data_IF_993389978800
#
_entry.id   IF_993389978800
#
_cell.length_a   1.000
_cell.length_b   1.000
_cell.length_c   1.000
_cell.angle_alpha   90.00
_cell.angle_beta   90.00
_cell.angle_gamma   90.00
#
_symmetry.space_group_name_H-M   'P 1'
#
loop_
_entity.id
_entity.type
_entity.pdbx_description
1 polymer ?
#
# COMPACT_ATOMS: atom_id res chain seq x y z
N UNK A 1 -12.34 17.95 9.71
CA UNK A 1 -12.13 16.35 9.75
C UNK A 1 -12.59 16.20 8.12
N UNK A 2 -11.83 15.37 7.48
CA UNK A 2 -12.41 14.67 6.08
C UNK A 2 -13.23 13.27 6.93
N UNK A 3 -14.24 13.13 6.45
CA UNK A 3 -15.21 12.07 6.57
C UNK A 3 -14.42 10.51 6.74
N UNK A 4 -13.23 10.43 6.06
CA UNK A 4 -12.47 9.26 5.62
C UNK A 4 -11.52 9.23 6.90
N UNK A 5 -10.36 9.94 7.23
CA UNK A 5 -9.92 10.00 8.83
C UNK A 5 -10.52 9.83 9.51
N UNK A 6 -11.45 10.23 9.88
CA UNK A 6 -12.76 9.41 11.00
C UNK A 6 -12.81 8.46 10.99
N UNK A 7 -13.26 7.66 9.82
CA UNK A 7 -13.52 5.93 9.45
C UNK A 7 -12.22 5.41 10.07
N UNK A 8 -10.99 5.83 9.35
CA UNK A 8 -9.88 5.20 9.97
C UNK A 8 -9.48 5.26 11.30
N UNK A 9 -9.39 6.01 11.91
CA UNK A 9 -9.63 6.22 13.42
C UNK A 9 -10.46 5.37 14.34
N UNK A 10 -11.63 5.51 14.29
CA UNK A 10 -13.18 4.71 14.62
C UNK A 10 -12.30 3.21 14.31
N UNK A 11 -11.81 2.68 12.98
CA UNK A 11 -11.24 1.53 13.08
C UNK A 11 -10.17 0.73 13.79
N UNK A 12 -9.52 1.98 14.10
CA UNK A 12 -8.52 2.00 14.71
C UNK A 12 -8.41 1.69 16.46
N UNK A 13 -9.68 2.22 17.29
CA UNK A 13 -10.14 2.29 18.41
C UNK A 13 -11.00 1.05 18.75
N UNK A 14 -11.05 0.00 17.64
CA UNK A 14 -11.84 -1.32 17.71
C UNK A 14 -10.09 -2.60 18.18
N UNK A 15 -9.03 -1.66 17.96
CA UNK A 15 -8.00 -3.07 17.92
C UNK A 15 -7.91 -3.33 16.99
N UNK A 16 -8.52 -3.08 15.66
CA UNK A 16 -7.88 -3.35 14.16
C UNK A 16 -7.15 -2.94 13.35
N UNK A 17 -6.04 -3.11 12.60
CA UNK A 17 -5.70 -2.69 11.69
C UNK A 17 -6.64 -2.33 10.41
N UNK A 18 -6.64 -1.05 10.12
CA UNK A 18 -7.32 -0.35 8.83
C UNK A 18 -6.46 -0.71 6.99
N UNK A 19 -7.09 -1.31 6.60
CA UNK A 19 -6.67 -1.44 5.35
C UNK A 19 -7.04 -0.51 4.06
N UNK A 20 -6.54 0.31 3.41
CA UNK A 20 -6.77 0.99 2.70
C UNK A 20 -6.03 0.74 1.26
N UNK A 21 -7.02 0.77 0.20
CA UNK A 21 -6.76 0.70 -1.01
C UNK A 21 -6.74 1.81 -2.15
N UNK A 22 -5.97 2.48 -2.17
CA UNK A 22 -6.32 3.95 -2.58
C UNK A 22 -5.11 4.28 -4.05
N UNK A 23 -5.90 5.60 -4.73
CA UNK A 23 -5.16 5.64 -5.83
C UNK A 23 -3.93 6.75 -5.44
N UNK A 24 -3.07 7.67 -6.55
CA UNK A 24 -2.25 8.55 -6.07
C UNK A 24 -2.50 9.81 -5.43
N UNK A 25 -4.03 9.82 -5.54
CA UNK A 25 -4.53 11.34 -4.79
C UNK A 25 -4.57 10.92 -3.44
N UNK A 26 -5.28 9.26 -3.25
CA UNK A 26 -5.14 8.48 -1.75
C UNK A 26 -4.32 8.93 -1.19
N UNK A 27 -2.94 8.58 -1.85
CA UNK A 27 -1.63 8.69 -1.23
C UNK A 27 -1.23 9.56 -0.89
N UNK A 28 -1.81 10.78 -1.37
CA UNK A 28 -0.79 12.25 -1.13
C UNK A 28 -1.83 12.90 -0.43
N UNK A 29 -3.46 12.35 0.18
CA UNK A 29 -4.58 13.09 0.81
C UNK A 29 -3.88 12.67 2.40
N UNK A 30 -3.35 11.34 2.49
CA UNK A 30 -3.32 10.66 3.86
C UNK A 30 -1.74 11.31 4.27
N UNK A 31 -0.80 11.41 3.08
CA UNK A 31 0.31 11.83 3.43
C UNK A 31 0.41 13.01 4.12
N UNK A 32 -0.65 14.23 3.58
CA UNK A 32 -0.87 15.09 4.64
C UNK A 32 -1.57 15.33 6.20
N UNK A 33 -2.20 14.14 6.40
CA UNK A 33 -2.67 14.19 7.67
C UNK A 33 -1.51 13.85 8.87
N UNK A 34 -2.16 13.61 10.32
CA UNK A 34 -1.20 13.02 11.46
C UNK A 34 -1.50 11.14 11.48
N UNK A 35 -1.88 10.94 10.33
CA UNK A 35 -2.18 9.25 10.28
C UNK A 35 -0.80 8.75 10.47
N UNK A 36 -0.70 7.95 11.53
CA UNK A 36 1.06 6.79 11.58
C UNK A 36 0.32 5.81 10.27
N UNK A 37 0.30 6.12 9.40
CA UNK A 37 -0.03 4.79 8.30
C UNK A 37 1.20 4.04 7.46
N UNK A 38 1.24 3.11 7.39
CA UNK A 38 2.46 2.00 6.46
C UNK A 38 2.47 2.60 4.86
N UNK A 39 2.74 2.77 3.98
CA UNK A 39 2.45 3.04 2.77
C UNK A 39 2.98 2.33 1.54
N UNK A 40 2.88 1.11 1.25
CA UNK A 40 3.39 -0.17 0.64
C UNK A 40 3.06 -0.22 -0.72
N UNK A 41 3.54 0.20 -1.77
CA UNK A 41 3.58 -0.03 -2.71
C UNK A 41 3.69 -1.01 -3.96
N UNK A 42 2.61 -2.00 -4.26
CA UNK A 42 2.80 -3.60 -5.14
C UNK A 42 3.08 -2.90 -6.60
N UNK A 43 4.43 -2.77 -7.12
CA UNK A 43 4.79 -2.97 -8.55
C UNK A 43 4.99 -4.31 -9.24
N UNK A 44 4.74 -4.25 -10.52
CA UNK A 44 5.08 -5.24 -11.46
C UNK A 44 6.55 -5.16 -11.40
N UNK A 45 6.88 -6.32 -11.90
CA UNK A 45 8.68 -5.88 -12.12
C UNK A 45 9.14 -5.35 -13.08
N UNK A 46 8.09 -5.59 -14.53
CA UNK A 46 8.43 -4.59 -15.26
C UNK A 46 7.47 -4.13 -15.96
N UNK A 47 6.85 -3.07 -16.99
CA UNK A 47 5.78 -2.53 -17.69
C UNK A 47 5.66 -4.09 -18.80
N UNK A 48 6.90 -4.39 -19.30
CA UNK A 48 6.63 -5.38 -20.90
C UNK A 48 5.88 -6.86 -19.94
N UNK A 49 6.54 -7.13 -18.66
CA UNK A 49 6.00 -8.00 -17.88
C UNK A 49 4.11 -7.91 -17.80
N UNK A 50 3.80 -7.20 -17.09
CA UNK A 50 2.32 -6.59 -16.50
C UNK A 50 1.68 -6.72 -18.32
N UNK A 51 2.09 -5.90 -19.03
CA UNK A 51 1.36 -5.93 -20.36
C UNK A 51 1.42 -7.67 -20.51
N UNK A 52 2.19 -8.51 -21.03
CA UNK A 52 2.11 -9.66 -21.13
C UNK A 52 0.86 -10.92 -20.59
N UNK A 53 1.13 -10.43 -19.06
CA UNK A 53 -0.07 -11.08 -18.17
C UNK A 53 -1.19 -10.45 -18.21
N UNK A 54 -1.31 -9.07 -18.95
CA UNK A 54 -2.79 -8.72 -18.76
C UNK A 54 -3.60 -9.34 -19.77
N UNK A 55 -2.58 -9.42 -21.06
CA UNK A 55 -2.95 -9.88 -22.52
C UNK A 55 -3.47 -12.06 -22.85
N UNK A 56 -2.27 -12.53 -21.84
CA UNK A 56 -2.50 -13.68 -21.40
C UNK A 56 -3.50 -14.26 -20.47
N UNK A 57 -4.14 -13.33 -19.92
CA UNK A 57 -5.38 -13.53 -18.87
C UNK A 57 -6.90 -13.76 -20.23
N UNK A 58 -6.66 -12.80 -21.47
CA UNK A 58 -7.21 -13.05 -21.97
C UNK A 58 -9.00 -12.17 -21.38
N UNK A 59 -9.25 -11.98 -20.26
CA UNK A 59 -10.19 -11.33 -19.71
C UNK A 59 -10.79 -10.02 -19.92
N UNK A 60 -9.61 -9.24 -20.54
CA UNK A 60 -9.54 -7.35 -21.01
C UNK A 60 -9.76 -7.58 -22.43
N UNK A 61 -10.43 -6.21 -22.80
CA UNK A 61 -10.70 -6.42 -24.02
C UNK A 61 -9.55 -4.97 -24.32
N UNK A 62 -8.90 -4.97 -26.04
CA UNK A 62 -7.63 -4.02 -25.96
C UNK A 62 -7.98 -2.60 -25.30
N UNK A 63 -8.79 -1.98 -25.18
CA UNK A 63 -9.30 -1.12 -24.63
C UNK A 63 -8.84 -1.12 -22.99
N UNK A 64 -9.88 -1.57 -22.29
CA UNK A 64 -9.09 -2.00 -20.67
C UNK A 64 -8.25 -2.68 -20.97
N UNK A 65 -6.92 -3.29 -21.32
CA UNK A 65 -6.03 -3.47 -21.31
C UNK A 65 -4.66 -2.08 -21.46
N UNK A 66 -4.91 -0.98 -22.82
CA UNK A 66 -4.48 0.31 -22.94
C UNK A 66 -4.73 1.31 -21.65
N UNK A 67 -6.37 1.10 -21.02
CA UNK A 67 -6.43 1.95 -20.12
C UNK A 67 -4.97 1.45 -18.99
N UNK A 68 -5.81 0.13 -18.37
CA UNK A 68 -4.60 -0.32 -17.03
C UNK A 68 -2.95 -0.18 -17.50
N UNK A 69 -2.52 -0.27 -18.30
CA UNK A 69 -1.42 0.02 -18.70
C UNK A 69 -0.95 1.32 -18.83
N UNK A 70 -1.50 2.33 -19.33
CA UNK A 70 -1.59 3.45 -19.10
C UNK A 70 -1.46 4.15 -17.47
N UNK A 71 -2.50 3.45 -16.96
CA UNK A 71 -2.35 3.73 -15.16
C UNK A 71 -1.44 3.05 -14.32
N UNK A 72 -1.12 2.13 -15.35
CA UNK A 72 0.21 1.37 -14.60
C UNK A 72 1.63 1.89 -14.48
N UNK A 73 1.74 2.39 -15.38
CA UNK A 73 3.11 3.60 -16.07
C UNK A 73 3.02 4.98 -15.68
N UNK A 74 1.80 5.37 -15.03
CA UNK A 74 1.54 6.85 -14.12
C UNK A 74 2.19 6.01 -12.11
N UNK A 75 1.73 5.06 -11.93
CA UNK A 75 1.62 4.22 -10.88
C UNK A 75 3.09 3.84 -10.68
N UNK A 76 3.54 3.54 -11.60
CA UNK A 76 5.08 3.26 -11.32
C UNK A 76 5.93 3.80 -11.47
N UNK A 77 5.98 5.11 -12.14
CA UNK A 77 6.51 6.12 -12.04
C UNK A 77 6.69 6.84 -10.26
N UNK A 78 5.23 7.28 -10.28
CA UNK A 78 4.65 7.74 -8.64
C UNK A 78 5.35 6.89 -7.22
N UNK A 79 5.49 5.57 -7.43
CA UNK A 79 5.81 4.79 -6.50
C UNK A 79 7.24 4.81 -6.43
N UNK A 80 8.30 5.55 -7.59
CA UNK A 80 9.49 5.44 -7.07
C UNK A 80 9.74 6.72 -6.92
N UNK A 81 8.59 7.97 -6.59
CA UNK A 81 9.28 9.26 -6.29
C UNK A 81 9.69 8.85 -4.71
N UNK A 82 11.11 9.82 -4.05
CA UNK A 82 11.20 9.79 -3.07
C UNK A 82 10.51 9.85 -1.66
N UNK A 83 10.27 9.31 -0.81
CA UNK A 83 9.34 9.27 0.57
C UNK A 83 7.89 9.78 0.45
N UNK A 84 7.60 9.12 -0.71
CA UNK A 84 6.23 8.83 -1.26
C UNK A 84 5.41 7.56 -0.98
N UNK A 85 6.29 6.13 -0.61
CA UNK A 85 5.67 5.14 -0.03
C UNK A 85 7.37 4.73 1.06
N UNK A 86 6.86 3.86 2.08
CA UNK A 86 7.73 3.28 2.87
C UNK A 86 8.25 2.80 2.39
N UNK A 87 7.66 1.27 1.80
CA UNK A 87 8.02 0.00 1.01
C UNK A 87 7.47 0.00 -0.71
N UNK A 88 8.60 -0.90 -1.66
CA UNK A 88 7.96 -1.20 -2.52
C UNK A 88 7.93 -2.90 -2.80
N UNK A 89 7.16 -3.34 -2.64
CA UNK A 89 6.75 -5.00 -3.08
C UNK A 89 6.48 -5.39 -4.40
N UNK A 90 7.64 -6.25 -4.94
CA UNK A 90 7.58 -6.67 -6.53
C UNK A 90 6.66 -7.54 -6.89
N UNK A 91 5.99 -7.78 -7.32
CA UNK A 91 4.74 -8.63 -7.16
C UNK A 91 5.49 -9.45 -9.33
N UNK A 92 6.22 -10.17 -9.02
CA UNK A 92 6.89 -11.16 -9.46
C UNK A 92 6.16 -12.41 -9.61
N UNK A 93 6.25 -13.16 -8.78
CA UNK A 93 5.37 -14.21 -7.95
C UNK A 93 5.02 -14.12 -7.04
N UNK A 94 3.26 -14.68 -6.90
CA UNK A 94 2.44 -14.56 -6.22
C UNK A 94 3.20 -14.91 -4.36
N UNK A 95 3.60 -15.88 -4.09
CA UNK A 95 4.37 -16.27 -3.11
C UNK A 95 5.56 -15.51 -2.67
N UNK A 96 5.84 -14.95 -3.29
CA UNK A 96 7.38 -14.48 -3.26
C UNK A 96 6.82 -12.66 -2.66
N UNK A 97 6.18 -12.61 -3.28
CA UNK A 97 5.02 -11.04 -3.20
C UNK A 97 4.72 -10.70 -1.53
N UNK A 98 3.62 -12.25 -1.83
CA UNK A 98 2.95 -12.52 -0.41
C UNK A 98 4.05 -12.58 0.46
N UNK A 99 5.12 -13.29 0.67
CA UNK A 99 6.09 -13.37 1.68
C UNK A 99 6.57 -11.88 2.48
N UNK A 100 7.05 -11.10 1.06
CA UNK A 100 7.63 -9.99 1.36
C UNK A 100 6.62 -9.05 2.11
N UNK A 101 5.89 -8.79 1.90
CA UNK A 101 4.38 -7.83 2.56
C UNK A 101 4.25 -8.25 3.51
N UNK A 102 4.12 -9.65 4.08
CA UNK A 102 3.46 -10.65 5.14
C UNK A 102 5.01 -9.78 6.26
N UNK A 103 5.96 -10.13 5.68
CA UNK A 103 7.58 -9.55 6.47
C UNK A 103 7.08 -8.43 6.86
N UNK A 104 7.42 -7.11 5.76
CA UNK A 104 7.02 -6.34 6.50
C UNK A 104 5.71 -5.61 7.08
N UNK A 105 4.62 -5.97 7.34
CA UNK A 105 3.21 -6.04 7.87
C UNK A 105 4.00 -6.40 9.22
N UNK A 106 4.53 -7.69 9.63
CA UNK A 106 5.00 -8.05 10.74
C UNK A 106 5.83 -6.94 11.70
N UNK A 107 6.51 -6.17 10.66
CA UNK A 107 7.81 -5.78 11.50
C UNK A 107 6.98 -4.09 12.11
N UNK A 108 6.20 -3.66 11.21
CA UNK A 108 5.25 -2.79 11.36
C UNK A 108 5.10 -2.95 12.39
N UNK A 109 3.61 -3.70 12.78
CA UNK A 109 3.32 -4.39 14.04
C UNK A 109 3.56 -4.59 15.31
N UNK A 110 4.57 -5.51 15.17
CA UNK A 110 5.79 -5.51 15.99
C UNK A 110 6.33 -4.52 17.06
N UNK A 111 6.55 -3.69 15.93
CA UNK A 111 7.01 -1.74 16.31
C UNK A 111 5.93 -1.11 16.80
N UNK A 112 4.87 -1.33 16.33
CA UNK A 112 3.33 -0.62 16.83
C UNK A 112 3.11 -1.11 18.02
N UNK A 113 2.84 -2.63 18.15
CA UNK A 113 3.22 -2.96 19.69
C UNK A 113 4.00 -2.72 20.95
N UNK A 114 5.00 -2.72 20.09
CA UNK A 114 6.37 -2.76 21.52
C UNK A 114 6.51 -1.50 21.45
N UNK A 115 6.03 -0.27 20.97
CA UNK A 115 5.98 1.20 21.20
C UNK A 115 4.35 1.53 22.45
N UNK A 116 3.43 0.93 21.92
CA UNK A 116 2.42 0.54 23.11
C UNK A 116 2.40 -0.04 24.33
N UNK A 117 3.51 -1.16 24.43
CA UNK A 117 4.07 -1.39 25.74
C UNK A 117 4.48 -0.34 26.05
N UNK A 118 5.52 -0.04 25.80
CA UNK A 118 6.89 1.42 26.32
C UNK A 118 5.61 2.25 26.95
N UNK A 119 4.86 2.78 26.28
CA UNK A 119 3.90 4.26 26.53
C UNK A 119 2.99 3.67 28.10
N UNK A 120 2.71 2.49 28.00
CA UNK A 120 2.05 2.06 28.78
C UNK A 120 2.64 1.84 29.91
N UNK A 121 4.37 1.51 30.27
CA UNK A 121 5.09 1.25 31.24
C UNK A 121 5.41 2.19 32.06
N UNK A 122 4.77 3.80 31.75
CA UNK A 122 5.29 4.51 32.62
C UNK A 122 4.04 4.75 33.20
N UNK A 123 3.57 4.24 34.38
CA UNK A 123 2.75 5.06 35.76
C UNK A 123 3.42 6.07 36.44
N UNK A 124 3.15 7.04 36.70
CA UNK A 124 3.06 7.95 37.87
C UNK A 124 4.51 8.70 37.82
#
# INVERSE_FOLDING_TARGET
>A
MSKSKKAVEDVAKTGCICVLDVDKEGVKSIRKTDLNALFIHISPPSYEILEKRLRERQTDNENAIKYRLKEAKESMKFGKEPGVYDHIVINDKLDVAYSDLKKILRQDIEGALHQQKLNNKSPK
#
